data_IF_450834545036
#
_entry.id   IF_450834545036
#
_cell.length_a   1.000
_cell.length_b   1.000
_cell.length_c   1.000
_cell.angle_alpha   90.00
_cell.angle_beta   90.00
_cell.angle_gamma   90.00
#
_symmetry.space_group_name_H-M   'P 1'
#
loop_
_entity.id
_entity.type
_entity.pdbx_description
1 polymer ?
#
# COMPACT_ATOMS: atom_id res chain seq x y z
N UNK A 1 5.14 -1.34 -13.65
CA UNK A 1 5.09 -3.03 -13.90
C UNK A 1 3.80 -3.22 -14.13
N UNK A 2 3.02 -4.19 -15.00
CA UNK A 2 1.79 -4.73 -14.68
C UNK A 2 1.46 -5.80 -13.56
N UNK A 3 0.90 -5.24 -12.95
CA UNK A 3 0.33 -6.16 -11.68
C UNK A 3 -1.24 -6.50 -12.18
N UNK A 4 -1.53 -6.39 -13.08
CA UNK A 4 -2.97 -7.81 -13.33
C UNK A 4 -2.99 -7.93 -14.79
N UNK A 5 -2.57 -8.74 -15.06
CA UNK A 5 -2.55 -9.08 -16.42
C UNK A 5 -3.93 -9.03 -17.16
N UNK A 6 -5.12 -9.64 -16.23
CA UNK A 6 -6.61 -9.84 -16.85
C UNK A 6 -6.96 -8.54 -17.37
N UNK A 7 -6.40 -7.29 -16.60
CA UNK A 7 -7.13 -6.34 -16.58
C UNK A 7 -6.13 -5.00 -17.55
N UNK A 8 -4.97 -5.51 -17.65
CA UNK A 8 -4.02 -4.82 -18.24
C UNK A 8 -3.29 -3.50 -17.15
N UNK A 9 -3.81 -3.83 -16.04
CA UNK A 9 -3.31 -3.00 -14.76
C UNK A 9 -2.14 -2.68 -14.43
N UNK A 10 -1.52 -1.77 -14.19
CA UNK A 10 -0.35 -1.40 -13.93
C UNK A 10 -0.02 -0.52 -12.40
N UNK A 11 1.25 -1.00 -11.86
CA UNK A 11 1.33 -0.53 -10.26
C UNK A 11 0.74 1.11 -10.20
N UNK A 12 0.90 2.07 -11.73
CA UNK A 12 0.66 3.19 -11.57
C UNK A 12 -0.78 3.60 -11.77
N UNK A 13 -1.29 3.13 -12.63
CA UNK A 13 -2.94 2.89 -12.16
C UNK A 13 -3.20 2.97 -11.20
N UNK A 14 -2.85 1.96 -10.08
CA UNK A 14 -2.73 1.09 -8.75
C UNK A 14 -3.26 2.69 -7.96
N UNK A 15 -1.49 3.04 -7.75
CA UNK A 15 -1.43 4.32 -6.74
C UNK A 15 -2.06 5.41 -7.39
N UNK A 16 -2.23 5.46 -8.76
CA UNK A 16 -3.08 6.73 -8.70
C UNK A 16 -4.57 6.72 -8.03
N UNK A 17 -5.20 5.31 -8.20
CA UNK A 17 -6.53 5.47 -7.91
C UNK A 17 -6.39 5.67 -6.11
N UNK A 18 -5.07 5.31 -5.70
CA UNK A 18 -4.91 4.73 -4.04
C UNK A 18 -5.02 6.68 -4.19
N UNK A 19 -4.47 7.65 -4.68
CA UNK A 19 -4.33 9.07 -4.70
C UNK A 19 -5.91 9.47 -5.03
N UNK A 20 -6.50 8.99 -5.50
CA UNK A 20 -7.57 9.45 -5.79
C UNK A 20 -9.14 9.07 -4.77
N UNK A 21 -8.30 8.23 -3.90
CA UNK A 21 -9.16 7.90 -2.65
C UNK A 21 -9.28 6.59 -2.12
N UNK A 22 -9.27 5.46 -3.87
CA UNK A 22 -9.29 4.20 -3.06
C UNK A 22 -8.18 3.51 -1.75
N UNK A 23 -8.75 3.73 -0.96
CA UNK A 23 -8.24 3.17 0.16
C UNK A 23 -7.84 1.39 0.91
N UNK A 24 -8.80 0.84 -0.23
CA UNK A 24 -9.24 -0.81 0.55
C UNK A 24 -9.31 -1.48 -1.38
N UNK A 25 -9.25 -2.69 -1.03
CA UNK A 25 -9.49 -3.42 -1.57
C UNK A 25 -10.32 -3.64 -2.83
N UNK A 26 -12.13 -3.65 -2.31
CA UNK A 26 -13.47 -3.32 -2.58
C UNK A 26 -12.97 -1.80 -3.29
N UNK A 27 -12.35 -0.89 -3.33
CA UNK A 27 -12.43 0.01 -3.67
C UNK A 27 -11.51 0.23 -5.22
N UNK A 28 -10.29 -0.59 -5.25
CA UNK A 28 -9.58 -1.15 -6.51
C UNK A 28 -10.30 -1.72 -7.15
N UNK A 29 -11.13 -2.97 -6.71
CA UNK A 29 -12.10 -3.43 -7.39
C UNK A 29 -13.06 -2.63 -8.13
N UNK A 30 -13.57 -1.87 -7.68
CA UNK A 30 -14.73 -1.39 -8.06
C UNK A 30 -14.30 -0.35 -9.64
N UNK A 31 -12.47 0.17 -9.16
CA UNK A 31 -12.27 1.54 -10.11
C UNK A 31 -11.55 0.62 -11.29
N UNK A 32 -10.88 0.05 -11.13
CA UNK A 32 -9.84 -0.83 -11.51
C UNK A 32 -9.85 -2.33 -12.07
N UNK A 33 -10.93 -2.79 -11.95
CA UNK A 33 -11.08 -4.29 -11.91
C UNK A 33 -10.24 -5.07 -11.66
N UNK A 34 -9.24 -4.64 -10.52
CA UNK A 34 -8.35 -6.03 -10.11
C UNK A 34 -9.05 -7.10 -9.44
N UNK A 35 -8.55 -8.26 -9.56
CA UNK A 35 -8.59 -9.32 -7.91
C UNK A 35 -9.96 -10.08 -8.75
N UNK A 36 -11.06 -9.49 -9.73
CA UNK A 36 -12.47 -9.92 -9.86
C UNK A 36 -11.81 -11.41 -10.93
N UNK A 37 -10.77 -11.81 -11.54
CA UNK A 37 -11.11 -12.93 -12.34
C UNK A 37 -10.35 -13.73 -12.18
N UNK A 38 -8.86 -13.87 -11.89
CA UNK A 38 -7.84 -15.24 -11.95
C UNK A 38 -7.40 -15.21 -10.34
N UNK A 39 -7.49 -13.65 -10.05
CA UNK A 39 -7.24 -13.31 -8.31
C UNK A 39 -5.84 -13.31 -8.27
N UNK A 40 -4.89 -13.63 -9.15
CA UNK A 40 -3.16 -14.18 -9.30
C UNK A 40 -2.76 -12.48 -8.48
N UNK A 41 -3.31 -11.55 -8.98
CA UNK A 41 -2.63 -10.13 -8.21
C UNK A 41 -2.69 -9.40 -6.82
N UNK A 42 -4.03 -10.23 -6.31
CA UNK A 42 -4.23 -9.67 -5.07
C UNK A 42 -3.16 -9.19 -3.92
N UNK A 43 -2.50 -10.76 -3.64
CA UNK A 43 -1.21 -10.28 -2.82
C UNK A 43 -0.43 -8.81 -3.07
N UNK A 44 0.19 -8.34 -4.13
CA UNK A 44 0.39 -7.49 -4.95
C UNK A 44 0.06 -6.16 -4.83
N UNK A 45 -1.53 -6.50 -4.93
CA UNK A 45 -2.99 -5.22 -5.40
C UNK A 45 -2.87 -4.48 -3.27
N UNK A 46 -2.17 -5.84 -2.64
CA UNK A 46 -2.82 -5.77 -1.31
C UNK A 46 -1.32 -4.94 -0.58
N UNK A 47 -0.14 -5.23 -1.11
CA UNK A 47 1.00 -4.51 -0.58
C UNK A 47 1.01 -3.25 -1.55
N UNK A 48 0.82 -2.63 -2.39
CA UNK A 48 0.54 -1.41 -2.97
C UNK A 48 -0.31 -0.78 -2.22
N UNK A 49 -1.15 -1.45 -1.52
CA UNK A 49 -2.14 -0.39 -0.89
C UNK A 49 -1.85 0.17 0.29
N UNK A 50 -0.35 -0.91 1.28
CA UNK A 50 -0.65 -1.33 2.33
C UNK A 50 0.78 -0.08 2.32
N UNK A 51 1.75 -0.22 1.71
CA UNK A 51 3.13 0.69 1.03
C UNK A 51 2.55 2.23 1.39
N UNK A 52 1.07 2.41 0.32
CA UNK A 52 0.28 3.53 0.14
C UNK A 52 -0.12 3.97 1.65
N UNK A 53 -0.62 3.39 2.28
CA UNK A 53 -0.75 3.58 3.44
C UNK A 53 0.38 4.34 4.66
N UNK A 54 1.44 3.24 4.50
CA UNK A 54 2.81 3.54 5.06
C UNK A 54 3.44 4.95 4.87
N UNK A 55 3.32 5.48 3.43
CA UNK A 55 3.39 6.88 2.76
C UNK A 55 2.94 8.33 3.46
N UNK A 56 1.09 7.28 3.86
CA UNK A 56 0.49 8.58 4.57
C UNK A 56 0.77 8.74 5.94
N UNK A 57 1.29 8.15 6.37
CA UNK A 57 2.08 8.12 7.85
C UNK A 57 2.76 9.86 7.85
N UNK A 58 2.24 10.68 8.95
CA UNK A 58 3.33 11.80 8.56
C UNK A 58 4.11 11.61 9.37
N UNK A 59 5.48 11.87 8.89
CA UNK A 59 6.84 11.71 9.71
C UNK A 59 6.84 12.17 10.95
N UNK A 60 6.67 10.92 12.38
CA UNK A 60 6.24 11.42 13.39
C UNK A 60 5.76 10.52 14.11
N UNK A 61 6.79 10.03 15.01
CA UNK A 61 6.56 8.92 16.27
C UNK A 61 6.64 7.58 16.06
N UNK A 62 7.70 6.41 15.91
CA UNK A 62 9.04 6.93 16.67
C UNK A 62 9.64 5.45 16.52
N UNK A 63 10.86 5.23 16.63
CA UNK A 63 11.80 4.04 17.02
C UNK A 63 12.59 4.73 18.41
N UNK A 64 12.29 4.41 19.42
CA UNK A 64 12.96 4.71 20.78
C UNK A 64 13.92 3.98 20.59
N UNK A 65 15.28 4.56 20.41
CA UNK A 65 16.66 5.01 20.89
C UNK A 65 16.08 3.89 22.67
N UNK A 66 16.44 2.34 22.22
CA UNK A 66 17.15 2.44 23.86
C UNK A 66 18.61 2.13 24.17
N UNK A 67 19.03 3.10 24.42
CA UNK A 67 20.50 3.08 25.22
C UNK A 67 20.23 3.59 26.56
N UNK A 68 20.26 2.56 27.41
CA UNK A 68 20.17 2.77 29.03
C UNK A 68 22.02 3.17 29.27
N UNK A 69 21.58 4.57 29.12
CA UNK A 69 22.72 5.27 30.25
C UNK A 69 22.13 6.00 31.33
N UNK A 70 22.62 4.45 32.44
CA UNK A 70 22.38 5.18 33.95
C UNK A 70 23.19 6.34 34.16
N UNK A 71 22.98 7.44 35.01
CA UNK A 71 23.73 8.35 35.56
C UNK A 71 23.99 7.41 36.96
N UNK A 72 25.18 7.95 36.78
CA UNK A 72 26.02 8.01 38.48
C UNK A 72 26.85 9.27 38.36
N UNK A 73 26.07 10.03 39.74
CA UNK A 73 26.43 12.07 40.12
C UNK A 73 26.36 12.65 39.42
#
# INVERSE_FOLDING_TARGET
MYVCLCRQVTDRAIRRAIAEGADSLEALQAQLGVCLECGRCTAQVEALLQEAREQRRPEGQGEGMSIPASPPR
#
